data_IF_347136390281
#
_entry.id   IF_347136390281
#
_cell.length_a   1.000
_cell.length_b   1.000
_cell.length_c   1.000
_cell.angle_alpha   90.00
_cell.angle_beta   90.00
_cell.angle_gamma   90.00
#
_symmetry.space_group_name_H-M   'P 1'
#
loop_
_entity.id
_entity.type
_entity.pdbx_description
1 polymer ?
#
# COMPACT_ATOMS: atom_id res chain seq x y z
N UNK A 1 13.35 -3.15 -19.03
CA UNK A 1 12.99 -2.00 -18.85
C UNK A 1 13.66 -2.00 -20.36
N UNK A 2 12.59 -0.91 -20.54
CA UNK A 2 12.65 -0.51 -22.50
C UNK A 2 13.44 0.19 -22.19
N UNK A 3 14.44 0.14 -23.62
CA UNK A 3 15.76 1.07 -23.92
C UNK A 3 15.40 2.37 -24.19
N UNK A 4 13.92 2.70 -24.85
CA UNK A 4 13.41 3.73 -25.22
C UNK A 4 12.32 4.55 -23.79
N UNK A 5 12.08 3.55 -23.22
CA UNK A 5 11.91 4.53 -21.80
C UNK A 5 12.69 5.65 -20.67
N UNK A 6 13.87 4.67 -20.40
CA UNK A 6 15.14 4.70 -20.02
C UNK A 6 15.51 6.16 -20.76
N UNK A 7 15.91 6.30 -21.64
CA UNK A 7 15.96 7.19 -22.57
C UNK A 7 14.94 8.57 -22.44
N UNK A 8 13.90 8.12 -22.56
CA UNK A 8 12.64 8.91 -22.55
C UNK A 8 12.89 9.77 -20.82
N UNK A 9 13.17 9.03 -19.95
CA UNK A 9 13.51 9.38 -18.81
C UNK A 9 14.38 9.44 -18.03
N UNK A 10 15.59 9.92 -18.80
CA UNK A 10 17.26 10.07 -18.94
C UNK A 10 17.33 11.35 -17.38
N UNK A 11 16.75 12.66 -18.30
CA UNK A 11 17.23 13.91 -17.42
C UNK A 11 16.70 13.96 -16.22
N UNK A 12 15.47 12.91 -15.79
CA UNK A 12 14.94 12.97 -14.31
C UNK A 12 15.24 11.73 -13.53
N UNK A 13 16.19 10.80 -14.37
CA UNK A 13 16.98 10.00 -13.78
C UNK A 13 18.58 10.11 -13.37
N UNK A 14 19.12 10.81 -13.88
CA UNK A 14 20.35 12.05 -13.68
C UNK A 14 19.77 13.06 -12.64
N UNK A 15 18.92 13.80 -12.67
CA UNK A 15 18.48 14.36 -11.93
C UNK A 15 18.27 13.90 -10.24
N UNK A 16 17.41 12.81 -9.84
CA UNK A 16 17.03 12.05 -8.56
C UNK A 16 18.80 11.36 -8.47
N UNK A 17 19.45 10.84 -9.63
CA UNK A 17 20.64 10.00 -8.83
C UNK A 17 21.75 10.97 -8.24
N UNK A 18 21.59 12.53 -8.62
CA UNK A 18 22.62 13.61 -8.24
C UNK A 18 22.36 14.02 -7.30
N UNK A 19 20.88 13.71 -6.34
CA UNK A 19 20.31 14.47 -5.21
C UNK A 19 21.30 13.54 -4.08
N UNK A 20 22.08 14.40 -3.23
CA UNK A 20 22.62 13.94 -1.82
C UNK A 20 21.91 14.47 -0.81
N UNK A 21 21.89 12.42 -0.42
CA UNK A 21 20.65 12.77 1.06
C UNK A 21 21.77 13.12 2.74
N UNK A 22 23.00 13.03 2.04
CA UNK A 22 24.10 13.46 3.09
C UNK A 22 24.25 15.60 2.81
N UNK A 23 24.40 16.21 2.09
CA UNK A 23 23.99 17.06 1.54
C UNK A 23 23.75 18.34 2.64
N UNK A 24 24.56 19.18 3.42
CA UNK A 24 23.66 19.98 4.62
C UNK A 24 23.20 20.81 4.00
N UNK A 25 23.30 21.27 2.51
CA UNK A 25 22.68 22.43 2.12
C UNK A 25 21.24 21.14 0.76
N UNK A 26 21.00 20.10 1.23
CA UNK A 26 19.98 19.63 0.18
C UNK A 26 18.71 19.59 1.07
N UNK A 27 17.89 19.35 0.12
CA UNK A 27 16.28 19.48 0.94
C UNK A 27 16.33 18.22 1.80
N UNK A 28 16.58 17.03 1.41
CA UNK A 28 16.71 15.88 2.32
C UNK A 28 16.83 16.24 3.42
N UNK A 29 18.32 17.06 3.94
CA UNK A 29 18.72 17.37 5.09
C UNK A 29 17.91 18.00 5.74
N UNK A 30 17.59 18.96 5.48
CA UNK A 30 16.67 19.81 5.86
C UNK A 30 15.42 19.22 6.11
N UNK A 31 14.47 18.33 5.73
CA UNK A 31 13.73 17.38 5.71
C UNK A 31 13.93 16.79 7.42
N UNK A 32 15.11 15.75 7.68
CA UNK A 32 15.50 14.94 7.98
C UNK A 32 15.87 15.87 9.64
N UNK A 33 16.52 17.34 9.67
CA UNK A 33 17.59 17.61 10.76
C UNK A 33 16.89 19.02 11.15
N UNK A 34 15.85 19.82 10.19
CA UNK A 34 15.41 21.03 10.50
C UNK A 34 13.71 21.08 11.16
N UNK A 35 13.53 19.48 10.75
CA UNK A 35 12.00 19.51 11.15
C UNK A 35 11.94 18.35 12.31
N UNK A 36 11.41 19.22 13.22
CA UNK A 36 11.22 18.42 14.48
C UNK A 36 10.26 16.84 13.58
N UNK A 37 10.88 15.46 14.48
CA UNK A 37 10.28 13.82 14.06
C UNK A 37 8.44 14.08 14.26
N UNK A 38 8.20 15.17 15.75
CA UNK A 38 7.15 15.15 16.50
C UNK A 38 6.20 15.60 15.33
N UNK A 39 6.48 16.60 14.38
CA UNK A 39 5.62 17.31 13.04
C UNK A 39 5.47 16.23 12.43
N UNK A 40 5.96 15.56 11.86
CA UNK A 40 5.70 13.74 11.00
C UNK A 40 4.99 12.70 12.17
N UNK A 41 4.93 12.52 13.20
CA UNK A 41 4.90 11.96 14.17
C UNK A 41 2.90 12.57 14.26
N UNK A 42 1.99 12.18 13.27
CA UNK A 42 1.06 12.11 12.98
C UNK A 42 0.23 10.78 13.94
N UNK A 43 1.18 9.77 14.64
CA UNK A 43 0.40 8.74 15.51
C UNK A 43 -0.25 9.29 16.36
N UNK A 44 -1.50 8.40 16.69
CA UNK A 44 -2.19 8.99 17.67
C UNK A 44 -2.73 6.90 18.04
N UNK A 45 -2.93 6.82 19.66
CA UNK A 45 -3.53 5.80 19.85
C UNK A 45 -4.84 5.79 19.57
N UNK A 46 -4.93 4.61 19.06
CA UNK A 46 -6.48 3.50 18.66
C UNK A 46 -7.09 3.09 19.98
N UNK A 47 -8.28 2.79 19.88
CA UNK A 47 -9.44 2.20 21.00
C UNK A 47 -8.48 1.48 21.72
N UNK A 48 -7.57 0.80 21.22
CA UNK A 48 -6.62 -0.61 21.73
C UNK A 48 -5.64 -0.37 21.96
N UNK A 49 -5.69 0.88 22.67
CA UNK A 49 -4.20 1.73 22.72
C UNK A 49 -2.77 1.21 22.41
N UNK A 50 -2.96 0.60 20.99
CA UNK A 50 -1.88 0.79 19.87
C UNK A 50 -1.56 2.05 19.51
N UNK A 51 -0.43 2.67 19.01
CA UNK A 51 -0.37 3.74 18.26
C UNK A 51 0.26 3.56 17.08
N UNK A 52 -0.29 3.24 15.70
CA UNK A 52 -0.13 2.82 14.24
C UNK A 52 0.65 4.53 13.91
N UNK A 53 2.01 3.88 13.43
CA UNK A 53 2.98 4.74 12.80
C UNK A 53 1.76 5.17 11.50
N UNK A 54 1.41 6.49 11.08
CA UNK A 54 0.62 6.83 9.84
C UNK A 54 2.06 7.02 8.51
N UNK A 55 2.06 6.14 7.78
CA UNK A 55 2.58 6.49 6.51
C UNK A 55 1.76 6.78 5.71
N UNK A 56 0.76 7.70 5.58
CA UNK A 56 0.09 8.42 5.08
C UNK A 56 0.21 9.68 5.21
N UNK A 57 1.02 10.47 5.88
CA UNK A 57 1.41 11.59 5.92
C UNK A 57 1.62 12.13 4.56
N UNK A 58 2.89 11.33 3.75
CA UNK A 58 3.18 11.84 2.20
C UNK A 58 1.74 11.64 1.29
N UNK A 59 1.02 11.01 1.67
CA UNK A 59 0.16 11.07 0.40
C UNK A 59 -0.79 12.53 0.90
N UNK A 60 -1.35 12.61 2.03
CA UNK A 60 -1.68 13.80 2.61
C UNK A 60 -1.94 14.93 2.08
N UNK A 61 0.20 14.87 2.35
CA UNK A 61 0.55 15.82 1.74
C UNK A 61 0.64 16.28 0.23
N UNK A 62 0.84 15.68 -0.44
CA UNK A 62 0.23 15.53 -1.75
C UNK A 62 -0.71 16.06 -2.04
N UNK A 63 -2.01 15.16 -1.63
CA UNK A 63 -3.19 15.75 -1.49
C UNK A 63 -3.90 16.91 -1.83
N UNK A 64 -3.06 17.47 -0.36
CA UNK A 64 -3.17 19.07 -0.12
C UNK A 64 -2.78 20.35 -0.44
N UNK A 65 -1.49 19.61 -0.88
CA UNK A 65 -1.04 20.43 -2.61
C UNK A 65 -1.58 20.74 -3.50
N UNK A 66 -1.84 19.68 -3.85
CA UNK A 66 -3.54 19.61 -5.55
C UNK A 66 -4.87 20.36 -4.98
N UNK A 67 -4.80 20.60 -3.45
CA UNK A 67 -6.26 21.17 -3.62
C UNK A 67 -6.82 22.08 -4.04
N UNK A 68 -6.26 23.37 -4.75
CA UNK A 68 -6.84 24.41 -5.32
C UNK A 68 -6.43 24.00 -6.30
N UNK A 69 -5.75 23.77 -7.20
CA UNK A 69 -5.98 22.69 -8.80
C UNK A 69 -6.97 21.68 -9.08
N UNK A 70 -7.39 20.83 -7.91
CA UNK A 70 -8.35 20.05 -7.99
C UNK A 70 -9.93 20.74 -7.78
N UNK A 71 -10.02 21.62 -7.29
CA UNK A 71 -11.37 22.71 -6.87
C UNK A 71 -11.59 23.22 -8.38
N UNK A 72 -10.38 24.02 -8.75
CA UNK A 72 -10.34 24.34 -10.25
C UNK A 72 -10.84 23.97 -11.40
N UNK A 73 -10.44 22.67 -11.17
CA UNK A 73 -10.55 21.35 -12.38
C UNK A 73 -12.52 21.62 -12.17
N UNK A 74 -12.94 21.09 -10.82
CA UNK A 74 -14.43 20.80 -10.32
C UNK A 74 -15.15 21.91 -10.89
N UNK A 75 -14.68 23.42 -10.56
CA UNK A 75 -15.46 24.34 -11.21
C UNK A 75 -15.65 24.47 -12.61
N UNK A 76 -14.48 23.69 -13.81
CA UNK A 76 -14.64 23.75 -14.85
C UNK A 76 -15.71 23.65 -15.32
N UNK A 77 -15.56 21.97 -14.57
CA UNK A 77 -16.68 21.11 -14.91
C UNK A 77 -18.15 21.04 -14.62
N UNK A 78 -18.25 21.50 -13.85
CA UNK A 78 -19.34 22.32 -13.58
C UNK A 78 -20.39 22.94 -14.67
N UNK A 79 -19.44 23.79 -15.48
CA UNK A 79 -19.57 24.71 -16.56
C UNK A 79 -19.31 23.65 -17.91
N UNK A 80 -19.47 22.64 -17.88
CA UNK A 80 -19.03 21.87 -19.15
C UNK A 80 -17.31 21.80 -19.45
N UNK A 81 -16.78 22.29 -19.02
CA UNK A 81 -15.45 22.58 -19.29
C UNK A 81 -14.72 21.19 -19.53
N UNK A 82 -14.32 20.48 -20.30
CA UNK A 82 -13.13 18.99 -20.17
C UNK A 82 -12.34 19.52 -19.46
N UNK A 83 -11.91 18.51 -18.76
CA UNK A 83 -10.36 17.98 -18.41
C UNK A 83 -9.47 18.44 -19.14
N UNK A 84 -8.50 19.14 -19.14
CA UNK A 84 -6.83 19.60 -20.33
C UNK A 84 -6.38 17.93 -19.68
N UNK A 85 -5.56 17.55 -20.59
CA UNK A 85 -4.26 16.42 -19.58
C UNK A 85 -3.19 16.21 -18.90
N UNK A 86 -3.17 17.86 -18.41
CA UNK A 86 -2.49 18.62 -17.35
C UNK A 86 -2.82 18.67 -16.19
N UNK A 87 -4.19 18.70 -16.27
CA UNK A 87 -4.92 18.52 -14.88
C UNK A 87 -5.70 17.78 -14.32
N UNK A 88 -5.57 16.32 -15.05
CA UNK A 88 -6.32 15.07 -15.06
C UNK A 88 -5.18 14.44 -13.35
N UNK A 89 -3.76 14.64 -13.33
CA UNK A 89 -3.43 14.40 -11.97
C UNK A 89 -4.11 14.67 -10.80
N UNK A 90 -4.37 16.36 -11.07
CA UNK A 90 -4.93 17.27 -9.85
C UNK A 90 -6.96 16.49 -9.75
N UNK A 91 -7.33 15.59 -10.45
CA UNK A 91 -8.70 15.64 -10.97
C UNK A 91 -9.02 14.17 -10.52
N UNK A 92 -7.73 13.45 -10.48
CA UNK A 92 -8.04 12.24 -10.10
C UNK A 92 -7.49 11.47 -8.87
N UNK A 93 -6.27 12.44 -8.33
CA UNK A 93 -5.53 12.20 -7.32
C UNK A 93 -6.61 11.78 -6.42
N UNK A 94 -6.51 10.89 -5.41
CA UNK A 94 -6.79 10.39 -4.46
C UNK A 94 -6.13 9.67 -3.32
N UNK A 95 -5.57 10.12 -2.19
CA UNK A 95 -5.20 9.32 -1.19
C UNK A 95 -5.96 8.41 -0.60
N UNK A 96 -5.84 6.94 -1.12
CA UNK A 96 -6.88 5.85 -0.70
C UNK A 96 -6.86 5.95 1.00
N UNK A 97 -8.05 5.82 1.53
CA UNK A 97 -7.62 6.31 3.16
C UNK A 97 -7.41 4.60 3.82
N UNK A 98 -6.87 4.45 5.36
CA UNK A 98 -6.24 3.39 5.60
C UNK A 98 -7.27 2.23 5.92
N UNK A 99 -8.59 2.77 6.23
CA UNK A 99 -9.87 1.29 6.53
C UNK A 99 -9.83 0.79 5.07
N UNK A 100 -9.71 1.53 3.94
CA UNK A 100 -9.62 0.95 2.39
C UNK A 100 -8.87 0.29 2.07
N UNK A 101 -7.51 0.53 2.76
CA UNK A 101 -6.54 -0.19 2.78
C UNK A 101 -6.63 -1.74 3.28
N UNK A 102 -7.01 -1.59 4.23
CA UNK A 102 -7.19 -2.37 5.30
C UNK A 102 -8.10 -3.82 4.83
N UNK A 103 -9.57 -2.97 4.40
CA UNK A 103 -10.57 -3.80 4.10
C UNK A 103 -10.16 -4.57 2.59
N UNK A 104 -9.40 -4.18 2.04
CA UNK A 104 -8.77 -4.45 0.56
C UNK A 104 -7.54 -5.66 0.77
N UNK A 105 -6.71 -5.40 1.85
CA UNK A 105 -5.24 -6.29 1.79
C UNK A 105 -6.05 -7.57 3.04
N UNK A 106 -7.05 -7.65 3.70
CA UNK A 106 -7.32 -8.24 4.89
C UNK A 106 -8.65 -9.03 3.99
N UNK A 107 -9.62 -9.05 2.91
CA UNK A 107 -10.11 -9.59 2.07
C UNK A 107 -9.43 -10.19 0.73
N UNK A 108 -8.45 -9.88 0.33
CA UNK A 108 -7.41 -10.53 -0.46
C UNK A 108 -6.24 -11.22 -0.12
N UNK A 109 -5.41 -10.80 0.18
CA UNK A 109 -4.23 -11.40 0.77
C UNK A 109 -4.51 -12.68 1.72
N UNK A 110 -4.97 -11.61 2.67
CA UNK A 110 -5.16 -12.40 4.09
C UNK A 110 -6.52 -12.94 3.98
N UNK A 111 -7.43 -13.37 3.04
CA UNK A 111 -8.27 -14.23 2.60
C UNK A 111 -8.18 -15.30 2.16
N UNK A 112 -7.05 -15.06 0.94
CA UNK A 112 -6.49 -15.99 0.03
C UNK A 112 -5.77 -17.12 1.07
N UNK A 113 -4.94 -16.39 1.94
CA UNK A 113 -4.11 -17.21 2.90
C UNK A 113 -5.12 -18.28 4.32
N UNK A 114 -5.78 -17.36 4.48
CA UNK A 114 -6.91 -17.94 5.73
C UNK A 114 -7.60 -19.07 5.43
N UNK A 115 -8.26 -19.14 4.15
CA UNK A 115 -8.50 -20.01 2.89
C UNK A 115 -8.34 -21.16 3.05
N UNK A 116 -6.97 -21.46 3.04
CA UNK A 116 -5.81 -22.35 2.56
C UNK A 116 -5.41 -22.77 4.17
N UNK A 117 -5.15 -22.30 4.99
CA UNK A 117 -4.61 -22.20 6.06
C UNK A 117 -4.98 -21.62 7.28
N UNK A 118 -6.36 -22.46 7.69
CA UNK A 118 -6.98 -21.55 8.63
C UNK A 118 -6.46 -21.14 9.47
N UNK A 119 -6.72 -20.22 10.72
CA UNK A 119 -5.78 -19.69 11.36
C UNK A 119 -6.70 -18.50 12.08
N UNK A 120 -7.48 -18.71 13.38
CA UNK A 120 -8.60 -18.14 14.06
C UNK A 120 -8.01 -16.75 14.78
N UNK A 121 -6.22 -16.51 15.09
CA UNK A 121 -5.97 -16.06 15.88
C UNK A 121 -5.17 -14.93 14.61
N UNK A 122 -4.83 -14.95 13.18
CA UNK A 122 -5.00 -13.74 12.42
C UNK A 122 -6.11 -13.24 12.17
N UNK A 123 -7.24 -13.99 11.56
CA UNK A 123 -8.88 -13.35 11.73
C UNK A 123 -8.99 -12.36 12.60
N UNK A 124 -8.72 -12.44 14.08
CA UNK A 124 -9.35 -11.98 15.03
C UNK A 124 -8.27 -10.61 14.61
N UNK A 125 -7.12 -10.16 14.24
CA UNK A 125 -6.19 -9.38 14.14
C UNK A 125 -6.56 -8.74 13.06
N UNK A 126 -7.88 -8.87 12.24
CA UNK A 126 -7.99 -8.31 10.91
C UNK A 126 -9.71 -7.52 11.31
N UNK A 127 -9.31 -6.23 11.72
CA UNK A 127 -10.57 -5.40 11.42
C UNK A 127 -11.64 -5.29 10.50
N UNK A 128 -11.64 -5.39 9.41
CA UNK A 128 -12.49 -5.36 7.81
C UNK A 128 -12.33 -6.64 7.61
N UNK A 129 -11.93 -7.95 7.90
CA UNK A 129 -11.80 -9.31 7.71
C UNK A 129 -13.13 -8.98 7.68
N UNK A 130 -13.88 -9.99 6.39
CA UNK A 130 -15.49 -10.45 6.05
C UNK A 130 -15.37 -11.64 6.15
N UNK A 131 -16.36 -12.43 7.08
CA UNK A 131 -16.67 -13.51 6.59
C UNK A 131 -17.64 -13.68 5.49
N UNK A 132 -17.68 -15.00 5.63
CA UNK A 132 -17.70 -16.12 4.11
C UNK A 132 -19.30 -15.81 4.15
N UNK A 133 -20.05 -15.13 3.15
CA UNK A 133 -21.59 -15.52 3.21
C UNK A 133 -21.76 -16.54 2.66
N UNK A 134 -22.66 -17.25 3.22
CA UNK A 134 -23.73 -18.17 2.73
C UNK A 134 -24.02 -18.47 0.95
N UNK A 135 -23.21 -19.54 0.63
CA UNK A 135 -23.13 -19.75 -1.01
C UNK A 135 -23.75 -20.77 -1.97
N UNK A 136 -24.42 -21.02 -2.87
CA UNK A 136 -25.08 -21.79 -3.02
C UNK A 136 -24.13 -23.23 -3.16
N UNK A 137 -25.08 -23.96 -3.05
CA UNK A 137 -23.76 -25.66 -3.08
C UNK A 137 -22.69 -25.46 -4.67
N UNK A 138 -23.15 -25.30 -5.66
CA UNK A 138 -22.64 -25.59 -6.79
C UNK A 138 -20.89 -24.73 -6.10
N UNK A 139 -21.12 -23.39 -5.97
CA UNK A 139 -20.45 -22.36 -5.92
C UNK A 139 -19.62 -22.56 -4.55
N UNK A 140 -20.03 -23.44 -3.20
CA UNK A 140 -19.51 -24.45 -2.27
C UNK A 140 -18.19 -25.43 -2.88
N UNK A 141 -18.72 -25.94 -3.94
CA UNK A 141 -17.85 -27.28 -4.18
C UNK A 141 -16.93 -26.59 -4.84
N UNK A 142 -17.05 -25.55 -5.65
CA UNK A 142 -15.69 -24.36 -6.72
C UNK A 142 -14.93 -24.01 -5.29
N UNK A 143 -15.24 -23.66 -4.58
CA UNK A 143 -14.59 -22.58 -3.20
C UNK A 143 -13.40 -23.51 -2.64
N UNK A 144 -14.29 -25.06 -2.66
CA UNK A 144 -13.48 -26.25 -1.67
C UNK A 144 -12.46 -26.47 -2.50
N UNK A 145 -12.57 -26.57 -4.00
CA UNK A 145 -11.08 -27.15 -4.47
C UNK A 145 -9.99 -25.94 -4.79
N UNK A 146 -10.56 -24.79 -4.98
CA UNK A 146 -9.95 -23.71 -4.51
C UNK A 146 -9.41 -23.31 -3.42
N UNK A 147 -9.98 -23.62 -1.90
CA UNK A 147 -9.14 -23.83 -1.10
C UNK A 147 -8.19 -24.89 -0.54
N UNK A 148 -8.14 -26.10 -1.48
CA UNK A 148 -7.22 -27.12 -1.56
C UNK A 148 -5.92 -26.03 -2.24
N UNK A 149 -5.94 -26.09 -3.26
CA UNK A 149 -4.68 -25.09 -4.30
C UNK A 149 -4.31 -23.95 -2.96
N UNK A 150 -4.82 -23.38 -2.08
CA UNK A 150 -4.40 -22.09 -1.54
C UNK A 150 -4.20 -22.74 -0.34
N UNK A 151 -3.97 -24.20 0.05
CA UNK A 151 -3.40 -25.27 1.31
C UNK A 151 -2.14 -25.23 0.54
N UNK A 152 -1.75 -25.65 -0.74
CA UNK A 152 -0.28 -25.88 -0.74
C UNK A 152 0.56 -24.67 -1.01
N UNK A 153 -0.05 -23.94 -0.77
CA UNK A 153 1.19 -22.10 -0.98
C UNK A 153 1.64 -22.25 0.18
N UNK A 154 3.01 -21.61 -0.25
CA UNK A 154 3.88 -21.52 1.34
C UNK A 154 3.83 -20.00 0.85
N UNK A 155 3.99 -18.95 2.20
CA UNK A 155 4.32 -17.59 2.03
C UNK A 155 5.12 -16.76 0.99
N UNK A 156 6.20 -17.65 0.60
CA UNK A 156 7.16 -17.03 -0.41
C UNK A 156 6.65 -17.06 -1.51
N UNK A 157 5.27 -17.94 -2.18
CA UNK A 157 4.86 -18.46 -3.32
C UNK A 157 3.94 -16.96 -3.17
N UNK A 158 3.52 -16.34 -2.69
CA UNK A 158 2.07 -15.53 -2.85
C UNK A 158 2.94 -14.15 -3.30
N UNK A 159 2.56 -13.41 -4.63
CA UNK A 159 2.80 -12.51 -5.06
C UNK A 159 1.92 -11.62 -4.94
N UNK A 160 2.54 -10.18 -4.14
CA UNK A 160 1.35 -9.04 -4.59
C UNK A 160 1.93 -7.84 -5.03
N UNK A 161 1.21 -7.35 -5.92
CA UNK A 161 1.62 -6.44 -7.48
C UNK A 161 0.80 -5.00 -6.99
N UNK A 162 1.21 -4.00 -6.66
CA UNK A 162 0.40 -2.42 -6.87
C UNK A 162 1.18 -1.81 -8.38
N UNK A 163 0.13 -1.79 -8.97
CA UNK A 163 1.19 -1.15 -10.40
C UNK A 163 0.85 0.60 -10.65
N UNK A 164 -0.03 0.93 -9.49
CA UNK A 164 0.04 2.32 -9.26
C UNK A 164 0.39 2.84 -7.68
N UNK A 165 1.43 2.44 -7.26
CA UNK A 165 1.58 2.17 -5.69
C UNK A 165 2.08 3.58 -5.21
N UNK A 166 2.34 4.96 -6.00
CA UNK A 166 2.40 6.14 -5.43
C UNK A 166 3.48 6.31 -4.30
N UNK A 167 2.83 6.36 -3.13
CA UNK A 167 3.90 6.34 -1.55
C UNK A 167 3.89 4.68 -1.32
N UNK A 168 3.40 3.78 -1.43
CA UNK A 168 3.49 2.57 -1.22
C UNK A 168 2.19 1.98 -0.29
N UNK A 169 1.61 2.74 0.12
CA UNK A 169 1.20 2.49 1.40
C UNK A 169 0.16 1.25 2.16
N UNK A 170 -0.30 1.03 0.30
CA UNK A 170 -1.06 -0.23 0.59
C UNK A 170 0.08 -1.26 0.66
N UNK A 171 1.09 -1.63 0.05
CA UNK A 171 1.82 -2.27 0.07
C UNK A 171 2.85 -2.69 1.63
N UNK A 172 2.98 -1.50 2.37
CA UNK A 172 3.29 -1.54 3.79
C UNK A 172 2.28 -2.36 4.50
N UNK A 173 0.60 -2.04 4.16
CA UNK A 173 -0.35 -2.37 5.19
C UNK A 173 -0.14 -3.77 4.51
N UNK A 174 -0.04 -4.53 3.49
CA UNK A 174 0.55 -5.63 3.01
C UNK A 174 1.72 -6.35 3.47
N UNK A 175 2.55 -5.55 3.84
CA UNK A 175 3.63 -6.25 4.40
C UNK A 175 3.46 -6.41 5.72
N UNK A 176 2.99 -5.68 6.35
CA UNK A 176 2.46 -5.93 7.96
C UNK A 176 1.70 -7.10 7.60
N UNK A 177 0.46 -7.67 7.24
CA UNK A 177 -0.15 -8.61 6.98
C UNK A 177 1.14 -10.12 6.42
N UNK A 178 1.71 -9.84 5.72
CA UNK A 178 2.03 -10.72 5.50
C UNK A 178 3.18 -10.98 6.63
N UNK A 179 3.41 -10.51 7.22
CA UNK A 179 4.26 -10.15 8.54
C UNK A 179 4.01 -11.53 9.73
N UNK A 180 2.48 -11.34 9.81
CA UNK A 180 1.73 -12.06 10.33
C UNK A 180 1.53 -13.27 9.79
N UNK A 181 1.72 -13.59 8.87
CA UNK A 181 1.44 -14.74 7.93
C UNK A 181 3.24 -16.16 7.98
N UNK A 182 4.08 -15.30 7.81
CA UNK A 182 5.42 -15.62 8.00
C UNK A 182 5.57 -16.02 9.64
N UNK A 183 5.53 -14.98 10.94
CA UNK A 183 5.30 -15.31 12.18
C UNK A 183 4.79 -16.53 12.66
N UNK A 184 3.39 -16.88 11.85
CA UNK A 184 2.35 -18.02 12.34
C UNK A 184 2.76 -19.30 11.76
N UNK A 185 3.75 -19.07 10.46
CA UNK A 185 4.39 -20.60 10.25
C UNK A 185 6.04 -20.51 10.79
N UNK A 186 6.12 -20.07 11.69
CA UNK A 186 7.48 -19.82 12.17
C UNK A 186 8.91 -19.59 11.87
N UNK A 187 8.71 -18.45 10.95
CA UNK A 187 9.61 -17.57 10.45
C UNK A 187 10.00 -16.72 11.92
N UNK A 188 11.61 -16.34 11.55
CA UNK A 188 11.79 -15.25 12.73
C UNK A 188 11.78 -13.36 11.72
N UNK A 189 10.84 -12.46 12.54
CA UNK A 189 11.16 -11.54 11.98
C UNK A 189 12.08 -11.18 11.02
N UNK A 190 13.29 -11.25 11.23
CA UNK A 190 14.17 -10.89 10.11
C UNK A 190 14.45 -11.62 8.72
N UNK A 191 14.02 -12.82 9.28
CA UNK A 191 14.03 -13.71 7.93
C UNK A 191 12.72 -13.56 7.17
N UNK A 192 11.41 -13.12 7.77
CA UNK A 192 10.26 -12.79 7.26
C UNK A 192 10.17 -11.79 6.50
N UNK A 193 10.78 -10.32 6.99
CA UNK A 193 10.96 -9.28 6.62
C UNK A 193 11.85 -9.18 5.50
N UNK A 194 12.99 -9.82 4.89
CA UNK A 194 14.14 -10.17 4.00
C UNK A 194 12.77 -10.64 2.84
N UNK A 195 12.14 -11.73 3.51
CA UNK A 195 11.92 -12.80 2.45
C UNK A 195 10.69 -11.93 1.73
N UNK A 196 9.95 -11.16 2.71
CA UNK A 196 8.32 -10.49 1.88
C UNK A 196 9.00 -9.31 1.61
N UNK A 197 10.17 -8.57 1.21
CA UNK A 197 10.59 -7.37 0.36
C UNK A 197 11.48 -7.91 -0.54
N UNK A 198 12.08 -9.59 -1.11
CA UNK A 198 12.48 -9.98 -1.89
C UNK A 198 11.79 -11.06 -2.79
N UNK A 199 10.81 -11.21 -2.45
CA UNK A 199 9.92 -12.04 -3.54
C UNK A 199 8.01 -11.72 -2.97
N UNK A 200 7.59 -11.46 -2.31
CA UNK A 200 6.03 -11.16 -2.17
C UNK A 200 5.83 -9.47 -2.86
N UNK A 201 6.68 -8.61 -2.28
CA UNK A 201 5.75 -7.21 -2.59
C UNK A 201 6.53 -6.93 -4.32
N UNK A 202 5.74 -6.40 -4.69
CA UNK A 202 6.30 -5.58 -6.33
C UNK A 202 4.87 -3.98 -6.31
N UNK A 203 6.24 -3.11 -7.03
CA UNK A 203 5.51 -1.58 -6.87
C UNK A 203 5.86 -1.29 -8.13
N UNK A 204 4.78 -0.47 -9.25
CA UNK A 204 5.42 0.52 -10.20
C UNK A 204 5.04 1.88 -9.51
#
# INVERSE_FOLDING_TARGET
ILPELFEATRDYTELLLTISFTDKDGVVYHLTHDIPESDFDISHTDEDGKTPGQVEIIGWMYQYYNTEPKDEVFALLKKNVKITKERIPAATQLFTPDWIVRYMVENSLGRLWVEGHPNAALKAGWKYYLEEAEQEPDVQAQLAKLREDYARLNPEDIKVIDPCMGSGHILVYAFDVLMQIYEAQGYTQRDAARLIVEKNLYGL
#
